data_IF_902038779131
#
_entry.id   IF_902038779131
#
_cell.length_a   1.000
_cell.length_b   1.000
_cell.length_c   1.000
_cell.angle_alpha   90.00
_cell.angle_beta   90.00
_cell.angle_gamma   90.00
#
_symmetry.space_group_name_H-M   'P 1'
#
loop_
_entity.id
_entity.type
_entity.pdbx_description
1 polymer ?
#
# COMPACT_ATOMS: atom_id res chain seq x y z
N UNK A 1 8.70 8.70 15.52
CA UNK A 1 8.37 7.90 15.14
C UNK A 1 7.19 6.88 15.22
N UNK A 2 6.82 6.57 16.52
CA UNK A 2 5.13 6.08 16.71
C UNK A 2 4.23 7.35 16.60
N UNK A 3 3.95 8.67 16.78
CA UNK A 3 3.64 9.62 16.49
C UNK A 3 3.41 10.15 14.73
N UNK A 4 4.92 9.90 14.31
CA UNK A 4 4.61 9.75 13.10
C UNK A 4 3.85 9.16 12.22
N UNK A 5 3.47 8.03 11.99
CA UNK A 5 2.94 6.78 11.62
C UNK A 5 1.58 7.34 12.19
N UNK A 6 1.17 7.91 13.37
CA UNK A 6 -0.17 7.83 13.65
C UNK A 6 -0.02 8.87 12.74
N UNK A 7 0.39 10.51 12.44
CA UNK A 7 -0.30 11.07 11.68
C UNK A 7 -0.53 11.27 10.30
N UNK A 8 0.52 9.71 9.96
CA UNK A 8 -0.20 9.60 8.57
C UNK A 8 -1.07 8.58 8.42
N UNK A 9 -1.53 7.84 9.30
CA UNK A 9 -2.48 6.33 9.23
C UNK A 9 -3.24 6.46 10.36
N UNK A 10 -3.13 7.40 11.16
CA UNK A 10 -3.89 7.24 12.42
C UNK A 10 -5.60 7.03 12.55
N UNK A 11 -6.52 7.42 11.53
CA UNK A 11 -7.75 7.32 11.14
C UNK A 11 -7.99 5.84 10.71
N UNK A 12 -6.88 5.36 9.94
CA UNK A 12 -6.77 4.42 8.87
C UNK A 12 -6.75 3.13 9.65
N UNK A 13 -6.10 3.18 10.59
CA UNK A 13 -5.37 2.30 11.49
C UNK A 13 -6.11 1.82 12.82
N UNK A 14 -7.28 3.12 13.21
CA UNK A 14 -7.93 3.12 13.80
C UNK A 14 -9.32 1.77 13.41
N UNK A 15 -9.23 1.75 12.52
CA UNK A 15 -10.50 1.05 12.12
C UNK A 15 -9.66 -1.09 11.57
N UNK A 16 -8.48 -1.00 11.57
CA UNK A 16 -8.03 -2.39 12.29
C UNK A 16 -8.64 -2.72 13.38
N UNK A 17 -9.14 -3.51 13.85
CA UNK A 17 -10.03 -4.17 15.30
C UNK A 17 -8.74 -4.85 16.46
N UNK A 18 -8.19 -5.69 15.33
CA UNK A 18 -7.11 -6.60 15.77
C UNK A 18 -5.74 -5.57 16.56
N UNK A 19 -5.97 -5.40 17.46
CA UNK A 19 -4.54 -4.39 18.32
C UNK A 19 -3.07 -5.10 18.06
N UNK A 20 -2.57 -5.93 17.70
CA UNK A 20 -1.80 -6.77 17.42
C UNK A 20 -1.55 -6.56 16.13
N UNK A 21 -2.21 -6.50 15.01
CA UNK A 21 -2.43 -6.64 13.78
C UNK A 21 -2.12 -5.34 13.53
N UNK A 22 -2.81 -4.09 14.16
CA UNK A 22 -2.74 -2.48 14.10
C UNK A 22 -1.57 -1.88 14.66
N UNK A 23 -0.74 -2.36 15.66
CA UNK A 23 0.63 -2.23 15.78
C UNK A 23 1.78 -2.90 15.12
N UNK A 24 1.25 -3.96 14.26
CA UNK A 24 1.94 -4.58 13.52
C UNK A 24 2.03 -3.77 12.32
N UNK A 25 1.24 -3.43 11.53
CA UNK A 25 0.88 -2.11 10.53
C UNK A 25 1.62 -1.25 10.51
N UNK A 26 1.74 -1.18 11.66
CA UNK A 26 2.26 0.86 11.71
C UNK A 26 3.70 0.50 11.97
N UNK A 27 4.37 -0.61 12.94
CA UNK A 27 5.34 -0.93 12.61
C UNK A 27 6.28 -1.18 11.33
N UNK A 28 5.53 -1.94 10.50
CA UNK A 28 6.03 -2.17 9.12
C UNK A 28 6.14 -0.68 8.47
N UNK A 29 5.10 0.29 8.46
CA UNK A 29 5.73 1.80 7.77
C UNK A 29 6.83 2.31 9.31
N UNK A 30 6.75 1.95 10.48
CA UNK A 30 8.23 2.65 10.94
C UNK A 30 9.27 2.28 10.28
N UNK A 31 9.73 0.70 10.34
CA UNK A 31 11.07 0.31 9.27
C UNK A 31 10.41 0.76 8.68
N UNK A 32 9.81 1.02 7.62
CA UNK A 32 9.95 1.35 5.92
C UNK A 32 10.71 2.81 6.38
N UNK A 33 9.80 3.92 7.08
CA UNK A 33 10.33 5.01 6.96
C UNK A 33 12.20 4.99 7.59
N UNK A 34 12.44 4.55 8.55
CA UNK A 34 13.53 4.24 9.22
C UNK A 34 14.85 3.55 7.92
N UNK A 35 14.40 3.19 6.87
CA UNK A 35 15.01 3.03 5.87
C UNK A 35 15.11 3.89 4.58
N UNK A 36 14.37 4.36 4.85
CA UNK A 36 13.75 5.25 3.42
C UNK A 36 15.09 6.78 3.48
N UNK A 37 14.85 7.10 2.45
CA UNK A 37 15.55 8.75 2.33
C UNK A 37 14.83 9.68 2.11
N UNK A 38 13.01 9.34 2.29
CA UNK A 38 12.41 9.84 1.88
C UNK A 38 11.32 10.32 3.37
N UNK A 39 11.28 11.73 3.90
CA UNK A 39 10.32 12.13 4.50
C UNK A 39 8.74 12.05 4.36
N UNK A 40 8.06 11.89 5.90
CA UNK A 40 6.80 11.79 5.70
C UNK A 40 6.41 13.27 4.63
N UNK A 41 7.24 14.49 4.64
CA UNK A 41 6.46 15.79 4.02
C UNK A 41 6.56 15.49 2.58
N UNK A 42 8.11 14.54 1.89
CA UNK A 42 8.25 13.91 0.70
C UNK A 42 7.18 13.59 0.17
N UNK A 43 6.63 12.40 1.31
CA UNK A 43 5.01 11.28 0.86
C UNK A 43 3.70 12.31 0.54
N UNK A 44 3.60 13.16 0.94
CA UNK A 44 2.40 13.80 0.77
C UNK A 44 2.78 15.29 -0.88
N UNK A 45 3.72 15.30 -1.01
CA UNK A 45 4.74 15.82 -2.55
C UNK A 45 4.95 15.26 -3.57
N UNK A 46 5.54 13.91 -3.75
CA UNK A 46 5.95 13.53 -4.25
C UNK A 46 5.10 12.23 -5.16
N UNK A 47 4.71 12.24 -6.52
CA UNK A 47 3.79 11.67 -6.86
C UNK A 47 3.67 10.31 -6.67
N UNK A 48 2.74 9.85 -6.39
CA UNK A 48 2.22 7.82 -5.97
C UNK A 48 3.13 6.85 -7.43
N UNK A 49 2.81 7.67 -8.54
CA UNK A 49 3.60 6.77 -10.01
C UNK A 49 4.69 7.33 -10.64
N UNK A 50 5.57 7.06 -10.74
CA UNK A 50 6.41 7.49 -11.87
C UNK A 50 6.23 7.02 -13.09
N UNK A 51 5.02 6.60 -13.57
CA UNK A 51 4.43 6.23 -14.80
C UNK A 51 3.56 6.91 -15.75
N UNK A 52 2.75 8.03 -14.40
CA UNK A 52 2.06 9.29 -15.17
C UNK A 52 2.04 10.50 -15.47
N UNK A 53 3.59 10.60 -15.87
CA UNK A 53 4.11 11.83 -16.35
C UNK A 53 3.85 12.91 -15.57
N UNK A 54 5.11 13.76 -15.99
CA UNK A 54 5.61 14.78 -14.35
C UNK A 54 4.63 16.03 -13.77
N UNK A 55 3.74 15.91 -15.02
CA UNK A 55 2.41 16.83 -14.07
C UNK A 55 1.70 16.49 -13.01
N UNK A 56 1.33 14.86 -12.76
CA UNK A 56 0.98 14.43 -12.43
C UNK A 56 0.87 15.21 -10.00
N UNK A 57 0.04 15.48 -10.02
CA UNK A 57 -0.27 16.61 -9.13
C UNK A 57 -1.02 15.37 -7.85
N UNK A 58 -1.41 13.74 -8.05
CA UNK A 58 -2.27 12.93 -6.95
C UNK A 58 -0.53 12.85 -5.74
N UNK A 59 -0.44 13.11 -5.22
CA UNK A 59 0.43 12.47 -4.18
C UNK A 59 0.68 11.14 -3.82
N UNK A 60 2.08 10.62 -3.69
CA UNK A 60 1.95 9.45 -2.71
C UNK A 60 0.91 8.75 -1.94
N UNK A 61 0.61 10.38 -0.89
CA UNK A 61 -0.13 9.60 0.30
C UNK A 61 -1.54 9.34 -0.28
N UNK A 62 -2.21 10.74 -0.78
CA UNK A 62 -3.41 10.93 -1.65
C UNK A 62 -3.86 9.35 -1.96
N UNK A 63 -3.21 9.12 -2.97
CA UNK A 63 -3.19 7.46 -3.69
C UNK A 63 -3.79 6.51 -2.84
N UNK A 64 -2.24 6.48 -1.93
CA UNK A 64 -2.45 5.06 -1.02
C UNK A 64 -3.88 5.45 0.08
N UNK A 65 -3.82 6.62 0.73
CA UNK A 65 -5.23 6.67 1.36
C UNK A 65 -6.44 6.43 0.56
N UNK A 66 -6.72 6.82 -0.74
CA UNK A 66 -7.70 6.68 -1.60
C UNK A 66 -7.93 4.83 -1.95
N UNK A 67 -6.81 3.91 -2.09
CA UNK A 67 -7.08 2.70 -1.74
C UNK A 67 -7.35 2.18 -0.79
N UNK A 68 -7.05 2.35 0.52
CA UNK A 68 -7.31 2.13 2.00
C UNK A 68 -9.31 2.32 1.75
N UNK A 69 -9.23 3.10 1.85
CA UNK A 69 -10.87 3.91 1.81
C UNK A 69 -11.50 3.28 0.74
N UNK A 70 -11.30 2.76 -0.48
CA UNK A 70 -12.01 2.23 -1.66
C UNK A 70 -12.24 0.41 -1.18
N UNK A 71 -10.98 0.18 -0.39
CA UNK A 71 -10.82 -1.12 -0.45
C UNK A 71 -12.06 -1.43 0.62
N UNK A 72 -11.87 -0.68 2.06
CA UNK A 72 -12.67 -0.78 3.01
C UNK A 72 -14.48 -0.59 2.70
N UNK A 73 -14.51 0.02 1.53
CA UNK A 73 -16.01 0.12 1.52
C UNK A 73 -16.73 -1.14 0.50
N UNK A 74 -15.40 -1.29 -0.10
CA UNK A 74 -15.81 -2.65 -1.42
C UNK A 74 -15.78 -4.16 -0.51
N UNK A 75 -14.69 -4.14 0.88
CA UNK A 75 -14.98 -5.43 1.74
C UNK A 75 -16.31 -4.88 2.72
N UNK A 76 -16.87 -3.78 3.06
CA UNK A 76 -18.04 -3.44 3.57
C UNK A 76 -19.37 -3.98 2.78
N UNK A 77 -18.91 -3.81 1.38
CA UNK A 77 -20.29 -4.58 0.57
C UNK A 77 -20.40 -5.87 0.13
N UNK A 78 -19.02 -6.43 0.03
CA UNK A 78 -18.69 -7.85 -0.09
C UNK A 78 -19.34 -8.24 1.36
N UNK A 79 -19.44 -8.44 2.76
CA UNK A 79 -19.55 -9.14 3.52
C UNK A 79 -21.18 -8.78 3.24
N UNK A 80 -21.77 -7.57 3.29
CA UNK A 80 -23.18 -6.78 3.36
C UNK A 80 -23.92 -7.34 2.38
N UNK A 81 -23.47 -7.78 0.99
CA UNK A 81 -24.30 -8.41 -0.71
C UNK A 81 -24.54 -9.92 -0.78
N UNK A 82 -23.06 -10.26 -0.26
CA UNK A 82 -23.24 -11.78 -0.78
C UNK A 82 -23.30 -12.98 0.00
N UNK A 83 -24.44 -12.91 1.36
CA UNK A 83 -24.82 -13.56 1.66
C UNK A 83 -24.23 -14.44 2.80
N UNK A 84 -22.69 -14.26 2.49
CA UNK A 84 -21.80 -15.08 3.39
C UNK A 84 -20.82 -16.15 2.59
N UNK A 85 -21.50 -16.18 1.04
CA UNK A 85 -20.89 -17.03 0.14
C UNK A 85 -19.25 -16.29 -0.38
N UNK A 86 -19.29 -14.97 -0.43
CA UNK A 86 -17.76 -14.70 -0.66
C UNK A 86 -18.13 -13.34 1.10
N UNK A 87 -16.65 -13.85 1.67
CA UNK A 87 -16.49 -13.27 2.95
C UNK A 87 -14.86 -12.26 2.98
N UNK A 88 -15.16 -11.24 3.28
CA UNK A 88 -13.51 -10.27 3.29
C UNK A 88 -13.07 -10.06 4.78
N UNK A 89 -12.13 -10.42 5.24
CA UNK A 89 -11.79 -10.33 6.28
C UNK A 89 -11.68 -8.48 6.36
N UNK A 90 -12.05 -8.33 7.30
CA UNK A 90 -11.99 -6.51 7.49
C UNK A 90 -10.36 -6.06 7.76
N UNK A 91 -9.82 -6.58 9.06
CA UNK A 91 -8.78 -6.39 9.81
C UNK A 91 -7.70 -6.43 8.64
N UNK A 92 -7.28 -7.52 8.40
CA UNK A 92 -6.52 -8.20 6.47
C UNK A 92 -6.56 -7.52 5.63
N UNK A 93 -7.91 -6.99 5.08
CA UNK A 93 -8.03 -6.03 4.23
C UNK A 93 -7.36 -4.93 4.47
N UNK A 94 -7.76 -4.40 5.62
CA UNK A 94 -7.45 -2.74 5.83
C UNK A 94 -5.36 -2.31 5.92
N UNK A 95 -5.01 -3.60 6.53
CA UNK A 95 -3.68 -3.84 7.00
C UNK A 95 -3.16 -4.05 5.61
N UNK A 96 -3.67 -5.21 4.76
CA UNK A 96 -3.16 -4.90 3.66
C UNK A 96 -3.25 -4.01 2.41
N UNK A 97 -4.33 -3.28 2.73
CA UNK A 97 -3.97 -1.90 1.88
C UNK A 97 -3.28 -0.75 2.23
N UNK A 98 -3.29 -0.93 3.55
CA UNK A 98 -2.47 0.46 4.02
C UNK A 98 -0.64 -0.12 3.68
N UNK A 99 -0.13 -1.27 3.53
CA UNK A 99 0.84 -1.74 3.82
C UNK A 99 1.18 -2.29 2.11
N UNK A 100 0.75 -2.34 1.03
CA UNK A 100 0.59 -2.92 -0.27
C UNK A 100 1.69 -2.47 -1.20
N UNK A 101 2.24 -0.84 -0.71
CA UNK A 101 3.31 -0.42 -1.78
C UNK A 101 4.37 0.32 -0.69
N UNK A 102 3.95 -0.27 0.65
CA UNK A 102 5.19 0.18 1.75
C UNK A 102 6.70 0.17 1.22
N UNK A 103 6.78 -1.04 0.40
CA UNK A 103 7.94 -1.06 -0.63
C UNK A 103 8.61 -0.06 -0.86
N UNK A 104 7.85 1.03 -1.53
CA UNK A 104 7.91 1.78 -2.48
C UNK A 104 9.36 2.81 -1.85
N UNK A 105 9.06 3.01 -0.37
CA UNK A 105 9.82 3.88 0.29
C UNK A 105 11.21 3.47 0.31
N UNK A 106 11.59 2.07 0.14
CA UNK A 106 13.37 1.40 -0.44
C UNK A 106 13.18 1.46 -1.61
N UNK A 107 11.98 1.29 -2.73
CA UNK A 107 12.59 1.58 -4.00
C UNK A 107 12.91 3.02 -4.53
N UNK A 108 12.43 4.01 -3.71
CA UNK A 108 12.25 5.20 -3.99
C UNK A 108 13.62 5.97 -3.28
N UNK A 109 14.07 7.38 -4.58
CA UNK A 109 14.85 8.16 -4.16
C UNK A 109 14.59 8.99 -4.51
N UNK A 110 15.61 10.81 -3.91
CA UNK A 110 15.28 11.85 -4.70
C UNK A 110 16.73 12.03 -5.18
N UNK A 111 16.05 12.63 -6.60
CA UNK A 111 17.52 13.52 -7.54
C UNK A 111 17.59 14.66 -7.11
N UNK A 112 18.84 15.01 -7.78
CA UNK A 112 18.95 16.58 -6.84
C UNK A 112 18.53 17.85 -7.03
N UNK A 113 17.28 17.45 -7.76
CA UNK A 113 16.18 18.50 -7.41
C UNK A 113 15.42 18.24 -6.87
N UNK A 114 15.19 17.24 -6.39
CA UNK A 114 14.01 16.77 -5.37
C UNK A 114 12.99 15.70 -5.82
N UNK A 115 13.12 15.48 -6.66
CA UNK A 115 11.84 14.71 -7.69
C UNK A 115 12.54 12.77 -7.34
N UNK A 116 11.44 12.34 -7.23
CA UNK A 116 11.07 10.84 -6.54
C UNK A 116 11.78 10.40 -8.22
N UNK A 117 12.76 9.25 -8.10
CA UNK A 117 13.02 8.66 -9.24
C UNK A 117 13.01 7.27 -8.34
N UNK A 118 13.51 6.21 -9.35
CA UNK A 118 13.42 4.81 -9.20
C UNK A 118 15.41 4.49 -8.79
N UNK A 119 14.98 4.70 -7.56
CA UNK A 119 16.91 3.85 -6.52
C UNK A 119 17.60 3.12 -6.97
N UNK A 120 18.74 2.87 -6.49
CA UNK A 120 19.23 1.80 -6.84
C UNK A 120 19.13 0.71 -6.72
N UNK A 121 18.52 0.81 -5.11
CA UNK A 121 17.56 -0.97 -4.57
C UNK A 121 16.15 -1.29 -5.29
N UNK A 122 15.87 -0.24 -6.22
CA UNK A 122 14.27 -0.55 -6.58
C UNK A 122 14.71 -1.09 -7.70
N UNK A 123 15.74 -0.91 -8.37
CA UNK A 123 16.29 -1.26 -9.78
C UNK A 123 16.35 -3.28 -9.42
N UNK A 124 16.72 -3.67 -8.09
CA UNK A 124 17.17 -5.36 -7.96
C UNK A 124 15.45 -5.43 -7.64
N UNK A 125 15.48 -4.83 -6.63
CA UNK A 125 14.26 -5.32 -5.62
C UNK A 125 12.84 -4.53 -5.34
N UNK A 126 11.50 -5.34 -6.15
CA UNK A 126 10.66 -4.23 -6.44
C UNK A 126 9.81 -3.96 -5.05
N UNK A 127 9.29 -2.94 -4.66
CA UNK A 127 8.28 -2.60 -4.00
C UNK A 127 7.36 -3.95 -3.56
N UNK A 128 6.98 -4.82 -4.20
CA UNK A 128 6.04 -6.42 -3.59
C UNK A 128 6.71 -6.82 -2.70
N UNK A 129 8.21 -7.21 -3.12
CA UNK A 129 9.50 -8.21 -2.57
C UNK A 129 10.05 -7.33 -1.22
N UNK A 130 10.05 -5.75 -1.29
CA UNK A 130 10.41 -5.28 -0.03
C UNK A 130 9.21 -5.34 1.11
N UNK A 131 8.26 -5.05 0.58
CA UNK A 131 7.30 -4.75 1.32
C UNK A 131 7.20 -6.30 1.97
N UNK A 132 6.85 -7.33 1.06
CA UNK A 132 6.83 -8.33 1.65
C UNK A 132 7.97 -8.78 2.88
N UNK A 133 9.62 -8.37 2.69
CA UNK A 133 10.58 -8.80 3.69
C UNK A 133 9.79 -7.47 4.91
N UNK A 134 9.60 -6.61 4.62
CA UNK A 134 9.62 -5.53 5.79
C UNK A 134 7.87 -6.46 7.03
N UNK A 135 6.93 -6.54 6.25
CA UNK A 135 5.85 -7.55 6.55
C UNK A 135 6.22 -8.43 7.43
N UNK A 136 7.07 -9.73 7.00
CA UNK A 136 7.71 -10.55 7.50
C UNK A 136 8.37 -10.57 8.90
N UNK A 137 9.21 -9.47 8.33
CA UNK A 137 10.16 -8.89 9.74
C UNK A 137 9.33 -8.74 10.77
N UNK A 138 8.25 -7.82 10.46
CA UNK A 138 7.32 -6.89 11.78
C UNK A 138 6.35 -8.60 12.42
N UNK A 139 6.56 -9.67 12.04
CA UNK A 139 5.55 -10.69 12.33
C UNK A 139 4.15 -10.80 12.18
N UNK A 140 3.83 -9.71 11.14
CA UNK A 140 2.61 -9.88 10.28
C UNK A 140 1.97 -11.46 9.66
N UNK A 141 0.76 -11.71 9.74
CA UNK A 141 0.24 -12.87 9.61
C UNK A 141 0.64 -13.37 7.69
N UNK A 142 0.11 -13.94 7.52
CA UNK A 142 0.57 -14.74 6.26
C UNK A 142 -0.25 -13.92 5.09
N UNK A 143 -1.70 -14.00 5.59
CA UNK A 143 -2.67 -13.38 4.80
C UNK A 143 -2.42 -11.81 4.32
N UNK A 144 -1.70 -11.50 5.73
CA UNK A 144 -1.06 -10.03 4.94
C UNK A 144 -0.35 -9.84 4.08
N UNK A 145 0.69 -10.68 4.44
CA UNK A 145 2.18 -10.83 3.74
C UNK A 145 1.94 -10.82 2.32
N UNK A 146 0.70 -11.98 1.92
CA UNK A 146 0.08 -12.02 0.97
C UNK A 146 -0.29 -11.14 0.20
N UNK A 147 -1.59 -10.13 0.11
CA UNK A 147 -2.25 -8.96 -0.19
C UNK A 147 -0.34 -8.19 -0.39
N UNK A 148 0.48 -7.87 -0.14
CA UNK A 148 1.44 -7.21 -0.26
C UNK A 148 2.17 -7.67 -1.20
N UNK A 149 2.54 -9.20 -1.32
CA UNK A 149 3.15 -10.18 -2.53
C UNK A 149 1.94 -10.15 -3.94
N UNK A 150 0.47 -10.00 -3.85
CA UNK A 150 0.04 -10.30 -4.71
C UNK A 150 -0.94 -8.97 -5.40
N UNK A 151 -0.95 -7.87 -4.69
CA UNK A 151 -1.14 -6.87 -5.19
C UNK A 151 -0.98 -6.31 -6.48
N UNK A 152 0.44 -6.00 -6.77
CA UNK A 152 0.64 -5.67 -8.34
C UNK A 152 0.76 -6.94 -9.52
N UNK A 153 1.39 -7.38 -10.32
CA UNK A 153 1.50 -8.02 -11.33
C UNK A 153 2.15 -9.24 -10.99
N UNK A 154 3.21 -9.27 -9.99
CA UNK A 154 3.55 -10.16 -9.70
C UNK A 154 2.46 -10.97 -9.25
N UNK A 155 1.40 -10.46 -8.16
CA UNK A 155 0.14 -11.41 -8.49
C UNK A 155 -0.44 -12.21 -9.45
N UNK A 156 -0.21 -11.83 -10.53
CA UNK A 156 -0.43 -12.77 -11.83
C UNK A 156 0.36 -13.89 -12.17
N UNK A 157 1.17 -13.89 -11.21
CA UNK A 157 1.83 -15.78 -11.58
C UNK A 157 1.45 -16.44 -10.17
N UNK A 158 0.18 -16.09 -9.12
CA UNK A 158 -0.21 -16.93 -8.34
C UNK A 158 -1.60 -16.62 -7.99
N UNK A 159 -2.20 -17.48 -6.98
CA UNK A 159 -4.14 -16.94 -6.77
C UNK A 159 -3.95 -16.02 -5.71
N UNK A 160 -4.51 -14.92 -5.62
CA UNK A 160 -4.91 -13.68 -4.72
C UNK A 160 -6.46 -14.53 -3.97
N UNK A 161 -5.96 -14.23 -2.76
CA UNK A 161 -7.25 -13.70 -1.45
C UNK A 161 -8.54 -12.75 -2.40
N UNK A 162 -9.38 -13.05 -1.21
CA UNK A 162 -10.60 -11.79 -1.60
C UNK A 162 -10.04 -10.75 -1.50
N UNK A 163 -9.32 -10.74 -0.23
CA UNK A 163 -8.84 -9.19 0.28
C UNK A 163 -7.80 -8.97 -1.02
N UNK A 164 -6.64 -9.38 -1.12
CA UNK A 164 -6.01 -9.85 -2.18
C UNK A 164 -6.31 -8.89 -3.70
N UNK A 165 -7.57 -9.66 -4.28
CA UNK A 165 -8.47 -9.16 -5.30
C UNK A 165 -8.72 -7.75 -4.80
N UNK A 166 -9.58 -7.57 -3.91
CA UNK A 166 -9.99 -6.15 -3.96
C UNK A 166 -9.01 -5.02 -3.51
N UNK A 167 -8.04 -5.25 -3.24
CA UNK A 167 -6.90 -4.35 -3.00
C UNK A 167 -6.48 -4.11 -4.12
N UNK A 168 -5.77 -5.34 -4.90
CA UNK A 168 -5.57 -5.32 -6.32
C UNK A 168 -5.67 -4.40 -7.08
N UNK A 169 -7.60 -4.74 -7.33
CA UNK A 169 -8.33 -3.94 -8.10
C UNK A 169 -8.49 -2.35 -7.44
N UNK A 170 -8.47 -1.80 -6.81
CA UNK A 170 -8.76 -0.32 -5.66
C UNK A 170 -7.74 -0.14 -6.09
N UNK A 171 -6.53 -0.81 -5.88
CA UNK A 171 -5.24 0.08 -6.83
C UNK A 171 -5.34 0.19 -8.33
N UNK A 172 -5.35 -0.36 -8.77
CA UNK A 172 -5.23 -0.48 -10.14
C UNK A 172 -6.45 0.08 -11.00
N UNK A 173 -7.59 0.80 -10.41
CA UNK A 173 -8.92 1.42 -11.05
C UNK A 173 -8.74 2.49 -10.71
N UNK A 174 -7.82 2.65 -9.94
CA UNK A 174 -7.37 4.30 -9.41
C UNK A 174 -5.68 4.66 -9.80
N UNK A 175 -5.16 3.59 -10.79
CA UNK A 175 -3.58 3.96 -11.31
C UNK A 175 -4.18 3.94 -12.90
N UNK A 176 -4.79 2.62 -13.08
CA UNK A 176 -4.50 2.65 -14.45
C UNK A 176 -5.05 3.92 -15.70
N UNK A 177 -6.03 4.48 -15.09
CA UNK A 177 -6.55 5.38 -16.12
C UNK A 177 -6.06 6.65 -16.01
N UNK A 178 -5.00 6.97 -14.93
CA UNK A 178 -3.73 7.95 -15.18
C UNK A 178 -2.69 7.22 -15.88
N UNK A 179 -2.42 6.41 -16.28
CA UNK A 179 -1.31 5.78 -17.35
C UNK A 179 -1.76 5.57 -19.09
N UNK A 180 -3.43 4.99 -19.08
CA UNK A 180 -3.70 4.57 -20.03
C UNK A 180 -4.97 4.62 -20.54
N UNK A 181 -5.71 5.48 -19.74
CA UNK A 181 -7.13 5.87 -20.52
C UNK A 181 -7.02 6.77 -22.02
N UNK A 182 -8.50 6.29 -22.54
CA UNK A 182 -8.20 7.22 -23.73
C UNK A 182 -8.16 8.62 -23.62
N UNK A 183 -7.71 9.16 -24.95
CA UNK A 183 -7.47 10.48 -24.65
C UNK A 183 -7.76 11.13 -25.94
#
# INVERSE_FOLDING_TARGET
MTNEVEKLWGEELSWITDVLIREKTAKVWMMALEKSVLSIEDLNKIPFTLLAGPDLKVSFMDHKRAVVHISKVSGEKINQMFHGELHCNMDVLISGAILCDVGKLLEYELDENGNAIQGKYGKYVRHPFSGVSLAEAAGLPPEIVHIIAAHAGEGDMIKRSTEAFVVHHADFMTFLPFKDRLK
#
